data_IF_673266681787
#
_entry.id   IF_673266681787
#
_cell.length_a   1.000
_cell.length_b   1.000
_cell.length_c   1.000
_cell.angle_alpha   90.00
_cell.angle_beta   90.00
_cell.angle_gamma   90.00
#
_symmetry.space_group_name_H-M   'P 1'
#
loop_
_entity.id
_entity.type
_entity.pdbx_description
1 polymer ?
#
# COMPACT_ATOMS: atom_id res chain seq x y z
N UNK A 1 -14.90 3.89 26.74
CA UNK A 1 -13.89 3.58 26.41
C UNK A 1 -13.34 3.80 25.20
N UNK A 2 -12.55 4.55 24.78
CA UNK A 2 -12.35 4.70 22.85
C UNK A 2 -11.94 3.79 22.24
N UNK A 3 -12.71 3.55 20.87
CA UNK A 3 -12.53 2.62 20.27
C UNK A 3 -10.95 2.64 19.76
N UNK A 4 -10.71 1.24 19.58
CA UNK A 4 -9.05 0.65 19.12
C UNK A 4 -9.10 1.12 17.17
N UNK A 5 -8.44 2.06 17.02
CA UNK A 5 -7.98 2.64 15.56
C UNK A 5 -7.98 0.91 14.76
N UNK A 6 -8.27 0.93 13.73
CA UNK A 6 -7.99 -0.24 12.56
C UNK A 6 -8.06 0.14 11.41
N UNK A 7 -6.99 0.17 10.90
CA UNK A 7 -6.65 0.40 9.30
C UNK A 7 -5.97 -1.13 8.23
N UNK A 8 -6.54 -0.67 7.08
CA UNK A 8 -6.12 -1.61 5.98
C UNK A 8 -4.53 -0.84 5.39
N UNK A 9 -3.48 -1.37 5.05
CA UNK A 9 -2.76 -1.17 3.75
C UNK A 9 -2.96 -2.71 2.43
N UNK A 10 -3.26 -1.65 1.69
CA UNK A 10 -2.85 -1.99 0.55
C UNK A 10 -1.56 -1.67 -0.34
N UNK A 11 -0.89 -2.74 -0.34
CA UNK A 11 0.36 -2.62 -1.08
C UNK A 11 0.42 -2.82 -2.96
N UNK A 12 1.07 -2.52 -3.56
CA UNK A 12 1.73 -2.66 -5.40
C UNK A 12 0.40 -2.32 -5.86
N UNK A 13 -0.87 -1.23 -5.76
CA UNK A 13 -2.12 -1.10 -6.79
C UNK A 13 -1.65 -0.47 -7.80
N UNK A 14 -2.35 -1.01 -8.68
CA UNK A 14 -2.39 -0.79 -9.88
C UNK A 14 -3.21 -1.65 -11.35
N UNK A 15 -2.93 -1.45 -12.68
CA UNK A 15 -3.20 -1.90 -13.73
C UNK A 15 -2.30 -3.27 -14.32
N UNK A 16 -0.69 -3.20 -13.76
CA UNK A 16 0.37 -3.83 -13.59
C UNK A 16 0.79 -4.74 -12.76
N UNK A 17 0.42 -6.17 -12.75
CA UNK A 17 0.70 -7.19 -11.70
C UNK A 17 2.44 -7.48 -11.84
N UNK A 18 2.44 -6.34 -10.75
CA UNK A 18 4.26 -6.70 -10.42
C UNK A 18 4.94 -7.58 -10.37
N UNK A 19 3.80 -8.45 -9.69
CA UNK A 19 4.88 -10.45 -9.45
C UNK A 19 5.13 -10.38 -11.10
N UNK A 20 4.74 -10.28 -12.36
CA UNK A 20 4.67 -10.72 -13.53
C UNK A 20 6.23 -10.48 -13.69
N UNK A 21 7.18 -9.19 -13.12
CA UNK A 21 8.74 -8.72 -12.94
C UNK A 21 9.30 -9.30 -12.31
N UNK A 22 8.63 -9.28 -10.45
CA UNK A 22 9.02 -9.76 -9.51
C UNK A 22 9.55 -11.20 -9.44
N UNK A 23 8.47 -11.73 -9.52
CA UNK A 23 8.36 -13.78 -9.83
C UNK A 23 8.80 -14.09 -10.74
N UNK A 24 10.08 -14.75 -11.49
CA UNK A 24 10.35 -15.25 -12.65
C UNK A 24 10.35 -16.84 -12.66
N UNK A 25 9.97 -17.48 -11.82
CA UNK A 25 9.53 -18.63 -11.37
C UNK A 25 8.28 -19.10 -11.44
N UNK A 26 7.14 -18.44 -11.31
CA UNK A 26 6.28 -18.85 -11.40
C UNK A 26 5.39 -17.69 -12.90
N UNK A 27 4.67 -18.46 -13.41
CA UNK A 27 3.84 -17.69 -14.16
C UNK A 27 2.49 -16.82 -13.26
N UNK A 28 2.80 -15.31 -14.10
CA UNK A 28 1.71 -14.81 -13.45
C UNK A 28 1.08 -13.73 -14.82
N UNK A 29 -0.40 -13.27 -14.57
CA UNK A 29 -1.03 -12.61 -15.58
C UNK A 29 -0.01 -11.14 -15.49
N UNK A 30 0.04 -10.45 -16.51
CA UNK A 30 0.48 -9.17 -16.65
C UNK A 30 -0.05 -8.16 -15.89
N UNK A 31 -1.52 -8.41 -16.40
CA UNK A 31 -2.47 -7.37 -16.66
C UNK A 31 -3.70 -7.32 -15.12
N UNK A 32 -4.00 -6.59 -14.26
CA UNK A 32 -5.00 -7.10 -13.39
C UNK A 32 -6.45 -6.03 -14.24
N UNK A 33 -7.38 -6.65 -14.12
CA UNK A 33 -8.13 -6.11 -14.91
C UNK A 33 -8.59 -4.80 -14.49
N UNK A 34 -8.98 -3.52 -14.39
CA UNK A 34 -10.13 -2.65 -13.61
C UNK A 34 -10.90 -2.73 -12.57
N UNK A 35 -11.85 -3.39 -13.37
CA UNK A 35 -13.04 -3.91 -12.91
C UNK A 35 -12.22 -4.38 -11.27
N UNK A 36 -11.39 -5.13 -11.45
CA UNK A 36 -11.23 -5.54 -9.64
C UNK A 36 -11.03 -4.22 -8.44
N UNK A 37 -10.87 -3.64 -9.02
CA UNK A 37 -10.83 -1.77 -8.25
C UNK A 37 -12.49 -1.77 -7.93
N UNK A 38 -13.78 -1.93 -8.62
CA UNK A 38 -15.17 -1.95 -8.26
C UNK A 38 -15.15 -3.18 -6.95
N UNK A 39 -14.66 -4.46 -7.29
CA UNK A 39 -15.02 -5.66 -6.60
C UNK A 39 -14.45 -5.50 -4.83
N UNK A 40 -13.37 -5.03 -4.77
CA UNK A 40 -12.79 -4.38 -3.97
C UNK A 40 -13.68 -3.42 -3.07
N UNK A 41 -13.52 -1.94 -4.01
CA UNK A 41 -14.00 -1.25 -3.11
C UNK A 41 -15.38 -1.19 -2.65
N UNK A 42 -16.30 -1.98 -3.19
CA UNK A 42 -17.96 -2.08 -2.75
C UNK A 42 -17.30 -3.36 -1.69
N UNK A 43 -16.59 -4.18 -1.61
CA UNK A 43 -16.33 -4.80 -0.45
C UNK A 43 -15.70 -4.27 0.97
N UNK A 44 -15.00 -2.96 1.03
CA UNK A 44 -14.49 -2.17 1.54
C UNK A 44 -15.59 -0.90 2.39
N UNK A 45 -16.45 -0.87 1.31
CA UNK A 45 -17.70 -0.03 1.48
C UNK A 45 -18.54 -1.23 2.45
N UNK A 46 -19.00 -1.93 2.17
CA UNK A 46 -20.39 -3.19 2.69
C UNK A 46 -19.33 -3.44 4.64
N UNK A 47 -18.07 -3.42 4.61
CA UNK A 47 -17.69 -3.57 5.82
C UNK A 47 -16.84 -2.18 6.53
N UNK A 48 -17.04 -1.29 6.04
CA UNK A 48 -16.78 0.31 6.34
C UNK A 48 -15.07 0.16 6.83
N UNK A 49 -14.31 -0.48 5.46
CA UNK A 49 -13.07 -0.75 5.87
C UNK A 49 -12.16 0.61 5.39
N UNK A 50 -11.37 1.23 5.91
CA UNK A 50 -10.51 2.15 5.55
C UNK A 50 -9.16 2.10 5.67
N UNK A 51 -8.12 2.97 5.35
CA UNK A 51 -6.60 3.00 5.43
C UNK A 51 -6.11 3.52 4.32
N UNK A 52 -4.53 3.09 3.93
CA UNK A 52 -3.88 3.25 3.02
C UNK A 52 -3.95 2.22 1.50
N UNK A 53 -3.94 3.09 0.25
CA UNK A 53 -4.26 2.68 -0.79
C UNK A 53 -2.88 2.81 -1.78
N UNK A 54 -1.56 2.33 -2.09
CA UNK A 54 -0.71 2.66 -3.02
C UNK A 54 -0.80 2.46 -3.88
N UNK A 55 -0.23 3.45 -5.25
CA UNK A 55 -0.67 3.14 -6.25
C UNK A 55 0.97 3.39 -7.43
N UNK A 56 1.16 2.60 -7.85
CA UNK A 56 2.77 2.85 -8.74
C UNK A 56 2.76 3.64 -9.82
N UNK A 57 3.62 4.60 -9.90
CA UNK A 57 3.56 5.90 -10.41
C UNK A 57 3.77 5.49 -12.29
N UNK A 58 4.59 5.00 -12.24
CA UNK A 58 5.53 4.50 -13.61
C UNK A 58 5.46 3.20 -13.41
N UNK A 59 4.04 1.91 -13.61
CA UNK A 59 4.29 0.50 -13.22
C UNK A 59 5.29 -0.17 -13.39
N UNK A 60 6.16 -0.83 -12.93
CA UNK A 60 7.39 -1.59 -13.67
C UNK A 60 8.62 -0.94 -14.10
N UNK A 61 8.50 0.53 -14.38
CA UNK A 61 8.96 1.29 -15.11
C UNK A 61 8.50 1.55 -16.92
N UNK A 62 6.92 0.92 -16.87
CA UNK A 62 6.65 0.58 -18.50
C UNK A 62 6.39 2.05 -18.93
N UNK A 63 5.83 3.03 -18.28
CA UNK A 63 5.99 4.33 -18.33
C UNK A 63 4.60 5.15 -17.87
N UNK A 64 4.55 6.73 -17.24
CA UNK A 64 3.69 6.91 -16.09
C UNK A 64 2.28 7.17 -16.77
N UNK A 65 1.78 7.02 -15.54
CA UNK A 65 0.02 7.07 -15.19
C UNK A 65 -0.59 8.05 -15.87
N UNK A 66 0.23 9.46 -15.85
CA UNK A 66 -0.13 10.30 -16.08
C UNK A 66 0.04 11.10 -17.72
N UNK A 67 0.55 9.38 -18.80
CA UNK A 67 0.30 9.56 -20.06
C UNK A 67 0.55 8.26 -20.41
N UNK A 68 -0.90 7.67 -20.53
CA UNK A 68 -0.97 6.46 -20.58
C UNK A 68 -1.06 5.86 -22.34
N UNK A 69 -1.30 6.67 -22.87
CA UNK A 69 -0.58 6.18 -24.32
C UNK A 69 0.88 5.65 -24.83
N UNK A 70 2.09 6.18 -23.10
CA UNK A 70 3.19 6.00 -23.27
C UNK A 70 3.58 4.97 -22.42
N UNK A 71 2.80 3.94 -21.38
CA UNK A 71 3.14 2.71 -21.09
C UNK A 71 2.46 2.04 -21.74
N UNK A 72 4.04 1.25 -21.63
CA UNK A 72 4.27 -0.13 -22.71
C UNK A 72 3.53 -1.30 -22.11
N UNK A 73 3.24 -2.29 -22.95
CA UNK A 73 2.26 -3.28 -22.25
C UNK A 73 0.77 -3.43 -21.83
N UNK A 74 0.35 -1.91 -21.77
CA UNK A 74 -0.88 -1.58 -20.51
C UNK A 74 -1.42 -0.93 -21.81
N UNK A 75 -2.93 -0.88 -22.25
CA UNK A 75 -3.60 -0.82 -23.25
C UNK A 75 -4.46 0.82 -22.51
N UNK A 76 -4.18 2.03 -22.85
CA UNK A 76 -4.79 3.37 -22.43
C UNK A 76 -6.05 3.12 -21.82
N UNK A 77 -7.03 2.79 -22.33
CA UNK A 77 -8.51 2.70 -21.75
C UNK A 77 -8.13 1.59 -21.01
N UNK A 78 -7.20 0.57 -20.51
CA UNK A 78 -7.40 0.17 -18.76
C UNK A 78 -6.75 1.12 -17.72
N UNK A 79 -6.26 1.80 -18.05
CA UNK A 79 -5.27 2.72 -17.41
C UNK A 79 -6.60 3.70 -16.41
N UNK A 80 -7.00 4.31 -17.82
CA UNK A 80 -8.34 5.08 -17.81
C UNK A 80 -9.12 5.04 -16.98
N UNK A 81 -9.48 3.30 -17.31
CA UNK A 81 -10.64 2.81 -16.51
C UNK A 81 -10.42 2.58 -14.93
N UNK A 82 -8.72 2.20 -14.52
CA UNK A 82 -8.70 1.92 -13.16
C UNK A 82 -8.84 3.43 -12.67
N UNK A 83 -8.03 4.22 -13.34
CA UNK A 83 -7.83 5.63 -12.36
C UNK A 83 -8.97 5.95 -12.00
N UNK A 84 -10.30 5.97 -13.27
CA UNK A 84 -11.60 6.16 -12.83
C UNK A 84 -12.02 5.37 -11.92
N UNK A 85 -11.93 3.89 -11.77
CA UNK A 85 -12.71 3.27 -10.10
C UNK A 85 -12.10 3.31 -9.07
N UNK A 86 -10.47 3.42 -9.32
CA UNK A 86 -9.60 4.05 -7.59
C UNK A 86 -10.26 4.99 -7.46
N UNK A 87 -10.61 6.49 -8.41
CA UNK A 87 -10.94 7.30 -7.77
C UNK A 87 -12.43 7.17 -7.03
N UNK A 88 -13.39 6.42 -7.67
CA UNK A 88 -15.12 6.08 -7.22
C UNK A 88 -15.18 5.22 -6.39
N UNK A 89 -14.14 4.39 -6.12
CA UNK A 89 -14.45 2.78 -5.47
C UNK A 89 -13.21 2.83 -4.08
N UNK A 90 -11.80 3.47 -4.01
CA UNK A 90 -10.51 3.00 -3.25
C UNK A 90 -10.72 4.39 -2.65
N UNK A 91 -10.38 5.44 -3.02
CA UNK A 91 -9.67 6.83 -2.84
C UNK A 91 -11.02 7.56 -1.49
N UNK A 92 -12.20 7.61 -1.87
CA UNK A 92 -13.30 8.44 -1.01
C UNK A 92 -12.90 7.26 0.98
N UNK A 93 -11.91 6.00 0.52
CA UNK A 93 -12.01 5.10 2.10
C UNK A 93 -10.53 5.21 2.41
N UNK A 94 -9.72 5.71 1.89
CA UNK A 94 -8.30 4.86 1.36
C UNK A 94 -7.21 6.46 1.34
N UNK A 95 -6.35 6.93 2.35
CA UNK A 95 -5.55 7.79 2.01
C UNK A 95 -4.39 7.45 0.58
N UNK A 96 -4.40 8.01 -0.43
CA UNK A 96 -3.16 7.42 -1.49
C UNK A 96 -1.96 7.62 -1.16
N UNK A 97 -1.17 7.08 -1.70
CA UNK A 97 0.35 6.56 -1.44
C UNK A 97 0.95 6.64 -3.03
N UNK A 98 2.03 7.24 -3.35
CA UNK A 98 2.82 6.55 -4.21
C UNK A 98 3.43 5.14 -3.76
N UNK A 99 3.64 4.17 -4.30
CA UNK A 99 4.39 2.87 -4.21
C UNK A 99 6.14 3.19 -4.95
N UNK A 100 6.53 4.31 -4.35
CA UNK A 100 7.64 5.29 -5.36
C UNK A 100 7.29 5.67 -6.49
N UNK A 101 8.12 5.32 -7.55
CA UNK A 101 8.10 5.80 -8.94
C UNK A 101 7.78 4.19 -9.70
N UNK A 102 8.31 3.02 -9.56
CA UNK A 102 8.29 1.96 -10.45
C UNK A 102 8.26 1.02 -9.91
N UNK A 103 8.60 0.34 -8.75
CA UNK A 103 8.28 -0.92 -8.18
C UNK A 103 9.15 -1.93 -8.65
N UNK A 104 10.31 -1.54 -8.89
CA UNK A 104 11.11 -2.29 -9.70
C UNK A 104 12.56 -1.51 -10.09
N UNK A 105 12.64 -0.90 -11.19
CA UNK A 105 14.00 -0.26 -11.26
C UNK A 105 14.15 1.26 -11.09
N UNK A 106 15.18 1.00 -10.25
CA UNK A 106 15.27 3.09 -10.27
C UNK A 106 14.75 3.86 -11.82
N UNK A 107 14.84 5.15 -11.63
CA UNK A 107 14.29 6.30 -12.77
C UNK A 107 14.83 7.01 -12.48
N UNK A 108 15.35 7.45 -13.70
CA UNK A 108 16.80 8.67 -13.82
C UNK A 108 15.33 9.97 -14.52
N UNK A 109 15.42 10.81 -13.46
CA UNK A 109 14.98 11.87 -13.44
C UNK A 109 15.24 12.76 -14.53
N UNK A 110 16.49 13.05 -15.01
CA UNK A 110 16.88 13.70 -16.41
C UNK A 110 16.68 13.29 -17.61
N UNK A 111 17.13 11.94 -17.44
CA UNK A 111 16.77 10.77 -18.95
C UNK A 111 15.35 10.54 -18.99
N UNK A 112 14.85 10.41 -18.42
CA UNK A 112 13.29 9.90 -17.96
C UNK A 112 13.31 8.22 -18.82
N UNK A 113 14.29 7.84 -17.60
CA UNK A 113 13.55 6.12 -17.75
C UNK A 113 14.60 5.62 -17.15
N UNK A 114 14.54 4.22 -16.95
CA UNK A 114 15.30 3.11 -16.00
C UNK A 114 16.53 2.77 -16.08
N UNK A 115 17.12 2.82 -14.39
CA UNK A 115 18.94 2.35 -14.28
C UNK A 115 18.71 1.43 -14.46
N UNK A 116 20.02 0.79 -14.22
CA UNK A 116 20.50 -0.32 -13.91
C UNK A 116 20.37 -0.93 -12.02
N UNK A 117 19.73 0.30 -11.31
CA UNK A 117 20.09 -0.40 -9.97
C UNK A 117 17.85 -0.30 -9.77
N UNK A 118 18.26 -1.60 -8.74
CA UNK A 118 16.47 -1.66 -7.81
C UNK A 118 16.49 0.06 -6.95
N UNK A 119 15.04 0.59 -7.36
CA UNK A 119 14.65 1.60 -6.77
C UNK A 119 14.64 1.58 -5.22
N UNK A 120 14.72 0.31 -4.30
CA UNK A 120 15.35 0.64 -2.68
C UNK A 120 16.87 0.87 -2.67
N UNK A 121 17.83 0.49 -3.52
CA UNK A 121 19.27 0.29 -3.58
C UNK A 121 19.41 1.85 -4.29
N UNK A 122 18.97 2.07 -5.05
CA UNK A 122 18.76 3.53 -5.55
C UNK A 122 18.46 4.79 -4.33
N UNK A 123 17.59 4.46 -3.73
CA UNK A 123 17.06 5.62 -2.41
C UNK A 123 17.56 5.48 -1.29
N UNK A 124 18.74 4.50 -0.98
CA UNK A 124 19.29 4.02 0.19
C UNK A 124 20.54 4.92 -0.07
N UNK A 125 21.22 5.27 -1.28
CA UNK A 125 22.32 6.08 -1.45
C UNK A 125 22.44 8.02 -2.19
N UNK A 126 21.05 7.85 -1.55
CA UNK A 126 20.60 9.93 -2.00
C UNK A 126 20.21 10.23 -0.14
N UNK A 127 20.59 11.41 -0.50
CA UNK A 127 20.48 12.59 0.80
C UNK A 127 18.71 13.11 0.65
N UNK A 128 18.68 13.76 1.77
CA UNK A 128 16.55 14.02 1.74
C UNK A 128 16.67 14.78 0.64
N UNK A 129 17.07 15.95 -0.43
CA UNK A 129 16.62 16.91 -0.97
C UNK A 129 17.00 16.10 -2.26
N UNK A 130 17.53 14.51 -2.47
CA UNK A 130 17.37 14.04 -3.81
C UNK A 130 16.20 13.29 -3.73
N UNK A 131 15.94 12.25 -2.51
CA UNK A 131 14.88 11.76 -2.26
C UNK A 131 13.45 12.57 -2.69
N UNK A 132 13.82 13.71 -1.57
CA UNK A 132 12.31 14.96 -1.92
C UNK A 132 12.02 15.10 -3.75
N UNK A 133 12.97 15.24 -4.59
CA UNK A 133 12.80 15.28 -5.87
C UNK A 133 12.52 13.88 -6.67
N UNK A 134 12.88 12.84 -6.35
CA UNK A 134 12.56 11.67 -6.41
C UNK A 134 10.50 11.22 -6.34
N UNK A 135 10.53 11.44 -5.04
CA UNK A 135 9.14 11.10 -4.42
C UNK A 135 8.25 12.22 -5.40
N UNK A 136 9.09 13.30 -5.28
CA UNK A 136 8.06 14.61 -5.99
C UNK A 136 7.69 14.02 -7.36
N UNK A 137 8.06 13.37 -8.28
CA UNK A 137 8.14 13.18 -9.48
C UNK A 137 6.22 12.03 -9.41
N UNK A 138 6.90 11.23 -8.39
CA UNK A 138 5.10 10.11 -8.22
C UNK A 138 3.96 11.47 -7.59
N UNK A 139 4.37 11.95 -6.68
CA UNK A 139 3.44 12.87 -6.48
C UNK A 139 2.75 13.79 -7.24
N UNK A 140 3.03 14.25 -8.29
CA UNK A 140 2.91 15.20 -9.20
C UNK A 140 2.22 13.91 -10.49
N UNK A 141 2.79 13.11 -10.59
CA UNK A 141 2.30 11.71 -11.56
C UNK A 141 0.43 11.76 -10.84
N UNK A 142 0.28 11.26 -9.38
CA UNK A 142 -1.02 10.72 -8.90
C UNK A 142 -1.78 12.20 -8.65
N UNK A 143 -0.92 13.02 -8.28
CA UNK A 143 -2.44 14.57 -8.16
C UNK A 143 -2.40 14.95 -9.51
N UNK A 144 -1.81 14.98 -10.70
CA UNK A 144 -2.24 15.12 -12.05
C UNK A 144 -3.38 13.91 -12.51
N UNK A 145 -3.56 12.62 -12.03
CA UNK A 145 -4.51 11.88 -12.55
C UNK A 145 -5.51 11.45 -11.88
N UNK A 146 -5.80 12.94 -10.39
CA UNK A 146 -6.82 13.42 -9.28
C UNK A 146 -6.79 12.01 -8.39
N UNK A 147 -5.82 11.35 -8.47
CA UNK A 147 -5.37 10.44 -7.18
C UNK A 147 -4.29 10.92 -6.15
N UNK A 148 -5.11 12.16 -5.74
CA UNK A 148 -3.75 13.33 -4.65
C UNK A 148 -3.37 12.57 -3.69
N UNK A 149 -2.17 12.21 -3.59
CA UNK A 149 -1.34 11.61 -2.59
C UNK A 149 -1.45 12.36 -0.95
N UNK A 150 -1.60 11.65 0.13
CA UNK A 150 -1.56 12.04 1.43
C UNK A 150 -0.29 11.38 2.32
N UNK A 151 -0.02 10.52 1.76
CA UNK A 151 1.36 10.13 2.51
C UNK A 151 2.37 9.04 1.64
N UNK A 152 3.60 8.33 2.17
CA UNK A 152 4.24 7.25 0.97
C UNK A 152 4.13 5.94 1.36
N UNK A 153 4.57 4.97 0.34
CA UNK A 153 4.61 3.79 0.49
C UNK A 153 6.49 3.55 0.31
N UNK A 154 6.74 2.55 1.54
CA UNK A 154 8.00 2.16 0.88
C UNK A 154 8.14 0.26 0.18
N UNK A 155 8.05 0.25 -1.12
CA UNK A 155 8.34 -0.91 -1.42
C UNK A 155 9.25 -1.49 -1.32
N UNK A 156 9.33 -2.99 -0.73
CA UNK A 156 10.34 -3.81 0.16
C UNK A 156 10.41 -3.38 1.45
N UNK A 157 11.29 -2.57 1.39
CA UNK A 157 11.98 -2.00 2.75
C UNK A 157 12.58 -0.78 2.22
N UNK A 158 12.35 0.39 1.33
CA UNK A 158 13.08 1.51 0.92
C UNK A 158 12.86 2.24 1.85
N UNK A 159 14.15 2.75 2.26
CA UNK A 159 14.55 3.99 2.70
C UNK A 159 14.73 3.56 4.55
N UNK A 160 15.03 2.15 5.00
CA UNK A 160 15.28 1.71 6.25
C UNK A 160 17.25 1.68 6.59
N UNK A 161 17.72 1.62 5.47
CA UNK A 161 19.41 1.94 5.43
C UNK A 161 19.21 3.32 5.60
N UNK A 162 18.58 4.26 5.32
CA UNK A 162 18.85 5.44 5.66
C UNK A 162 17.31 6.61 6.20
N UNK A 163 16.73 5.77 6.69
CA UNK A 163 15.49 6.59 7.39
C UNK A 163 15.27 7.89 7.78
N UNK A 164 16.43 8.45 8.49
CA UNK A 164 16.45 9.82 8.93
C UNK A 164 16.47 10.45 7.41
N UNK A 165 17.06 10.29 6.23
CA UNK A 165 16.99 11.65 5.14
C UNK A 165 15.91 11.36 4.55
N UNK A 166 15.49 9.67 4.35
CA UNK A 166 13.89 9.18 3.75
C UNK A 166 13.25 9.98 4.09
N UNK A 167 12.63 9.78 5.69
CA UNK A 167 11.94 10.79 6.44
C UNK A 167 11.87 12.65 5.81
N UNK A 168 12.84 13.08 6.11
CA UNK A 168 13.20 14.18 5.90
C UNK A 168 12.82 14.99 4.14
N UNK A 169 13.18 13.55 3.52
CA UNK A 169 12.57 13.60 2.11
C UNK A 169 11.52 13.77 1.71
N UNK A 170 10.77 12.17 2.23
CA UNK A 170 9.32 12.59 2.47
C UNK A 170 8.60 13.74 2.60
N UNK A 171 8.84 14.75 3.17
CA UNK A 171 8.19 15.96 4.38
C UNK A 171 8.99 17.27 3.43
N UNK A 172 9.57 17.24 2.98
CA UNK A 172 10.18 18.40 1.63
C UNK A 172 9.36 18.04 0.57
N UNK A 173 8.85 16.47 -0.03
CA UNK A 173 8.55 16.40 -1.37
C UNK A 173 7.05 17.08 -1.18
N UNK A 174 6.34 16.51 -0.36
CA UNK A 174 5.24 16.93 0.07
C UNK A 174 4.65 18.19 0.11
N UNK A 175 5.71 18.91 0.87
CA UNK A 175 5.61 20.54 0.83
C UNK A 175 5.95 21.26 -0.46
N UNK A 176 6.88 20.61 -0.92
CA UNK A 176 7.64 21.31 -2.90
C UNK A 176 5.79 21.36 -3.32
N UNK A 177 5.39 20.24 -4.00
CA UNK A 177 4.72 19.52 -4.77
C UNK A 177 3.19 20.01 -4.50
N UNK A 178 2.50 19.56 -3.33
CA UNK A 178 1.43 19.57 -3.16
C UNK A 178 1.31 20.37 -2.05
N UNK A 179 2.00 21.72 -1.03
CA UNK A 179 1.53 22.35 -0.44
C UNK A 179 1.60 21.99 1.21
N UNK A 180 1.39 20.41 1.59
CA UNK A 180 1.09 19.66 2.82
C UNK A 180 1.98 19.76 3.99
N UNK A 181 2.02 19.92 5.16
CA UNK A 181 2.61 20.39 6.19
C UNK A 181 2.11 19.18 7.13
N UNK A 182 1.97 18.14 6.51
CA UNK A 182 1.19 16.55 7.45
C UNK A 182 1.72 15.93 6.51
N UNK A 183 2.40 15.03 6.44
CA UNK A 183 2.10 13.59 5.88
C UNK A 183 2.78 12.48 6.36
N UNK A 184 2.53 11.06 6.12
CA UNK A 184 3.17 10.22 6.81
C UNK A 184 4.00 9.01 5.93
N UNK A 185 4.33 7.88 6.28
CA UNK A 185 4.84 6.84 5.82
C UNK A 185 4.74 5.43 5.96
N UNK A 186 4.97 4.38 5.32
CA UNK A 186 4.47 2.97 5.78
C UNK A 186 6.03 2.60 5.50
N UNK A 187 6.99 1.88 6.20
CA UNK A 187 8.08 1.46 5.58
C UNK A 187 8.34 0.29 6.83
N UNK A 188 8.17 0.16 8.55
CA UNK A 188 8.16 -0.92 8.71
C UNK A 188 7.18 -1.96 9.13
N UNK A 189 7.65 -3.34 8.35
CA UNK A 189 6.66 -4.41 9.04
C UNK A 189 6.47 -5.45 9.69
N UNK A 190 5.86 -6.00 10.99
CA UNK A 190 6.95 -7.31 11.52
C UNK A 190 8.32 -6.48 12.45
N UNK A 191 8.26 -5.65 12.68
CA UNK A 191 9.34 -4.76 13.04
C UNK A 191 9.06 -4.80 14.73
N UNK A 192 10.46 -4.32 15.54
CA UNK A 192 10.13 -4.15 16.93
C UNK A 192 9.31 -2.29 17.07
N UNK A 193 9.03 -1.60 16.20
CA UNK A 193 8.54 -0.51 16.19
C UNK A 193 6.67 -0.84 16.19
N UNK A 194 5.86 -0.54 17.36
CA UNK A 194 4.37 -0.93 17.15
C UNK A 194 3.42 -0.22 17.32
N UNK A 195 4.21 1.15 17.23
CA UNK A 195 3.41 2.44 17.15
C UNK A 195 3.54 3.37 16.14
N UNK A 196 2.70 4.31 15.35
CA UNK A 196 3.11 5.83 14.90
C UNK A 196 4.03 6.83 15.47
N UNK A 197 5.12 6.65 15.04
CA UNK A 197 5.76 7.88 15.52
C UNK A 197 6.20 9.47 14.76
N UNK A 198 6.17 10.06 15.12
CA UNK A 198 6.56 11.47 14.43
C UNK A 198 8.45 11.26 14.42
N UNK A 199 8.58 11.82 13.38
CA UNK A 199 10.30 11.28 12.72
C UNK A 199 10.71 12.62 11.93
N UNK A 200 9.91 13.52 11.26
CA UNK A 200 10.84 14.78 11.56
C UNK A 200 9.34 15.62 11.77
N UNK A 201 9.50 17.23 12.82
CA UNK A 201 8.53 18.28 12.45
C UNK A 201 8.99 19.59 12.59
N UNK A 202 9.25 20.24 11.29
CA UNK A 202 9.97 21.42 10.79
C UNK A 202 9.07 22.19 10.31
N UNK A 203 9.89 23.65 10.25
CA UNK A 203 9.39 24.34 8.72
C UNK A 203 9.99 24.01 7.25
N UNK A 204 10.91 23.06 7.50
CA UNK A 204 11.25 22.53 5.73
C UNK A 204 10.37 21.02 5.82
N UNK A 205 9.98 20.71 6.21
CA UNK A 205 9.27 19.46 6.29
C UNK A 205 8.22 19.28 6.39
N UNK A 206 7.35 20.08 7.22
CA UNK A 206 6.38 19.85 8.20
C UNK A 206 6.43 18.67 9.11
N UNK A 207 5.85 18.12 9.54
CA UNK A 207 4.99 16.91 10.12
C UNK A 207 5.13 15.84 9.44
N UNK A 208 6.31 14.77 9.72
CA UNK A 208 6.10 13.18 8.90
C UNK A 208 5.87 12.32 10.04
N UNK A 209 5.17 11.57 9.59
CA UNK A 209 4.45 10.17 11.32
C UNK A 209 4.77 9.10 10.45
N UNK A 210 5.34 8.26 10.80
CA UNK A 210 6.01 6.71 10.62
C UNK A 210 5.10 5.65 10.99
N UNK A 211 4.19 5.23 10.13
CA UNK A 211 2.81 4.28 10.52
C UNK A 211 3.52 2.90 10.52
N UNK A 212 3.63 1.96 11.27
CA UNK A 212 4.01 0.67 11.25
C UNK A 212 2.73 -0.08 11.20
N UNK A 213 2.95 -1.55 10.39
CA UNK A 213 2.39 -2.38 10.70
C UNK A 213 3.14 -3.70 11.70
N UNK A 214 2.41 -4.64 12.19
CA UNK A 214 2.27 -5.58 13.00
C UNK A 214 1.81 -6.77 12.88
N UNK A 215 1.44 -6.97 10.89
CA UNK A 215 0.97 -8.01 10.62
C UNK A 215 1.88 -8.27 9.20
N UNK A 216 1.45 -9.80 9.45
CA UNK A 216 1.44 -10.47 7.59
C UNK A 216 0.52 -9.93 7.15
N UNK A 217 0.62 -10.51 5.58
CA UNK A 217 -0.24 -10.45 4.31
C UNK A 217 -0.79 -11.92 4.44
N UNK A 218 -2.03 -12.30 4.61
CA UNK A 218 -2.26 -13.74 4.83
C UNK A 218 -2.71 -14.39 3.47
N UNK A 219 -2.84 -13.62 2.59
CA UNK A 219 -3.41 -13.85 1.41
C UNK A 219 -2.46 -14.49 0.26
N UNK A 220 -0.88 -14.68 0.67
CA UNK A 220 -0.19 -15.05 -0.80
C UNK A 220 -0.23 -16.51 -0.91
N UNK A 221 -1.16 -17.04 -0.20
CA UNK A 221 -0.80 -18.52 -0.16
C UNK A 221 -2.46 -18.70 -1.59
N UNK A 222 -2.75 -17.58 -2.17
CA UNK A 222 -3.57 -17.73 -3.17
C UNK A 222 -3.03 -17.86 -4.43
N UNK A 223 -1.74 -17.91 -4.75
CA UNK A 223 -0.91 -17.13 -5.61
C UNK A 223 -0.30 -18.70 -6.91
N UNK A 224 0.67 -19.67 -5.94
CA UNK A 224 1.07 -20.57 -6.69
C UNK A 224 0.58 -21.92 -6.04
N UNK A 225 -0.70 -22.47 -5.67
CA UNK A 225 -1.47 -23.87 -4.72
C UNK A 225 -1.54 -24.37 -6.27
N UNK A 226 -1.10 -25.83 -6.22
CA UNK A 226 -1.74 -26.99 -7.51
C UNK A 226 -3.25 -26.75 -7.59
N UNK A 227 -4.21 -26.61 -6.30
CA UNK A 227 -5.20 -26.18 -6.64
C UNK A 227 -6.15 -25.11 -6.06
N UNK A 228 -7.51 -24.85 -6.47
CA UNK A 228 -7.98 -24.41 -5.24
C UNK A 228 -8.08 -24.58 -4.11
N UNK A 229 -8.62 -25.66 -3.62
CA UNK A 229 -8.87 -26.14 -2.63
C UNK A 229 -7.48 -25.86 -1.29
N UNK A 230 -6.68 -26.13 -2.06
CA UNK A 230 -5.24 -25.87 -1.34
C UNK A 230 -5.09 -24.53 -1.16
N UNK A 231 -5.46 -23.60 -2.61
CA UNK A 231 -5.11 -22.15 -1.75
C UNK A 231 -6.09 -21.29 -1.04
N UNK A 232 -7.24 -22.38 -0.81
CA UNK A 232 -8.04 -21.48 0.23
C UNK A 232 -7.76 -21.90 1.63
N UNK A 233 -7.57 -23.47 1.99
CA UNK A 233 -6.62 -24.10 2.59
C UNK A 233 -5.54 -23.01 3.22
N UNK A 234 -4.58 -22.47 2.69
CA UNK A 234 -3.47 -22.31 2.79
C UNK A 234 -3.70 -20.03 3.37
N UNK A 235 -4.99 -19.70 2.71
CA UNK A 235 -5.63 -18.85 2.89
C UNK A 235 -5.82 -18.54 4.59
N UNK A 236 -6.49 -19.12 4.71
CA UNK A 236 -7.65 -19.76 6.13
C UNK A 236 -6.47 -19.86 7.24
N UNK A 237 -5.34 -20.62 6.78
CA UNK A 237 -3.97 -20.85 7.76
C UNK A 237 -3.51 -19.19 7.93
N UNK A 238 -3.31 -18.39 7.41
CA UNK A 238 -2.73 -16.96 7.09
C UNK A 238 -3.65 -15.98 7.95
N UNK A 239 -5.44 -16.17 7.78
CA UNK A 239 -6.38 -15.82 8.46
C UNK A 239 -6.10 -15.52 9.66
N UNK A 240 -5.86 -17.43 10.17
CA UNK A 240 -5.68 -17.97 11.43
C UNK A 240 -4.80 -17.24 12.08
N UNK A 241 -3.77 -17.20 12.07
CA UNK A 241 -2.67 -16.43 12.19
C UNK A 241 -2.70 -14.65 12.85
N UNK A 242 -3.94 -14.14 11.66
CA UNK A 242 -3.91 -12.87 12.16
C UNK A 242 -5.12 -12.79 13.30
N UNK A 243 -6.13 -13.21 13.33
CA UNK A 243 -7.55 -13.60 14.02
C UNK A 243 -7.49 -14.95 14.32
N UNK A 244 -7.67 -15.68 15.39
CA UNK A 244 -7.92 -17.12 15.62
C UNK A 244 -9.88 -17.33 14.83
N UNK A 245 -10.53 -18.00 15.00
CA UNK A 245 -11.96 -18.01 14.58
C UNK A 245 -12.52 -18.01 15.43
N UNK A 246 -12.02 -18.37 16.87
CA UNK A 246 -12.69 -17.98 18.53
C UNK A 246 -12.49 -16.27 18.66
N UNK A 247 -11.33 -15.86 18.00
CA UNK A 247 -11.13 -14.46 18.30
C UNK A 247 -9.96 -13.93 19.25
N UNK A 248 -9.58 -15.51 20.14
CA UNK A 248 -8.69 -15.53 21.40
C UNK A 248 -7.50 -14.91 21.31
N UNK A 249 -6.85 -15.77 20.01
CA UNK A 249 -5.42 -15.55 19.58
C UNK A 249 -5.38 -14.69 18.17
N UNK A 250 -3.94 -14.91 17.49
CA UNK A 250 -3.44 -13.99 16.27
C UNK A 250 -2.86 -12.27 16.84
N UNK A 251 -2.06 -11.95 15.58
CA UNK A 251 -1.45 -10.66 15.24
C UNK A 251 -2.19 -9.75 16.14
N UNK A 252 -3.47 -9.64 15.56
CA UNK A 252 -4.76 -8.57 15.85
C UNK A 252 -4.90 -8.81 16.81
N UNK A 253 -5.45 -9.58 17.93
CA UNK A 253 -6.19 -10.22 19.02
C UNK A 253 -4.79 -9.39 20.02
N UNK A 254 -3.53 -9.90 19.92
CA UNK A 254 -2.41 -9.47 20.20
C UNK A 254 -2.01 -7.59 20.84
N UNK A 255 -2.01 -6.89 19.21
CA UNK A 255 -1.98 -5.64 19.40
C UNK A 255 -3.28 -4.90 20.07
N UNK A 256 -4.28 -5.35 19.90
CA UNK A 256 -5.43 -5.05 20.80
C UNK A 256 -5.01 -5.18 22.74
N UNK A 257 -5.05 -6.55 22.94
CA UNK A 257 -4.91 -6.46 24.05
C UNK A 257 -3.96 -5.18 25.00
N UNK A 258 -2.29 -5.19 23.89
CA UNK A 258 -1.62 -3.93 24.06
C UNK A 258 -2.09 -2.91 23.82
N UNK A 259 -3.24 -2.67 23.43
CA UNK A 259 -3.71 -1.08 23.56
C UNK A 259 -2.94 -0.40 21.63
N UNK A 260 -2.76 -1.02 21.00
CA UNK A 260 -2.35 -0.28 19.97
C UNK A 260 -3.09 -0.37 18.62
N UNK A 261 -2.64 0.63 17.58
CA UNK A 261 -3.37 0.13 16.85
C UNK A 261 -3.42 -0.91 16.06
N UNK A 262 -4.70 -1.40 15.71
CA UNK A 262 -4.70 -2.46 14.46
C UNK A 262 -4.27 -2.35 12.74
N UNK A 263 -2.81 -2.46 12.79
CA UNK A 263 -2.79 -1.96 11.03
C UNK A 263 -1.98 -3.49 10.45
N UNK A 264 -3.47 -3.62 9.20
CA UNK A 264 -3.37 -4.64 8.43
C UNK A 264 -2.49 -4.65 7.13
N UNK A 265 -1.64 -5.43 6.35
CA UNK A 265 -0.98 -5.33 5.59
C UNK A 265 -1.88 -6.61 4.53
N UNK A 266 -1.68 -6.12 3.24
CA UNK A 266 -2.10 -7.01 2.03
C UNK A 266 -1.72 -6.11 0.64
N UNK A 267 -1.26 -6.96 -0.07
CA UNK A 267 -1.01 -6.62 -1.56
C UNK A 267 -2.13 -6.48 -2.46
N UNK A 268 -2.15 -5.86 -3.30
CA UNK A 268 -2.85 -5.83 -4.31
C UNK A 268 -2.96 -7.24 -5.50
N UNK A 269 -2.01 -7.54 -5.64
CA UNK A 269 -1.90 -8.99 -6.36
C UNK A 269 -1.99 -10.05 -5.43
N UNK A 270 -1.53 -9.82 -4.06
CA UNK A 270 -2.42 -11.41 -3.22
C UNK A 270 -3.67 -11.45 -3.46
N UNK A 271 -4.09 -10.08 -3.26
CA UNK A 271 -5.95 -10.22 -3.01
C UNK A 271 -6.25 -10.53 -4.25
N UNK A 272 -5.40 -10.63 -6.04
CA UNK A 272 -5.87 -10.34 -7.31
C UNK A 272 -5.88 -12.11 -7.40
N UNK A 273 -4.31 -12.84 -6.96
CA UNK A 273 -4.11 -14.12 -6.67
C UNK A 273 -3.83 -14.83 -8.25
N UNK A 274 -3.84 -13.80 -9.52
CA UNK A 274 -3.79 -14.02 -10.66
C UNK A 274 -4.87 -14.59 -11.65
N UNK A 275 -5.80 -13.55 -11.76
CA UNK A 275 -7.16 -13.73 -11.84
C UNK A 275 -8.36 -14.48 -11.05
N UNK A 276 -8.30 -15.32 -10.03
CA UNK A 276 -8.44 -15.93 -9.41
C UNK A 276 -9.96 -15.28 -8.26
N UNK A 277 -9.11 -14.31 -7.75
CA UNK A 277 -9.45 -13.59 -6.61
C UNK A 277 -9.82 -14.30 -4.96
N UNK A 278 -9.16 -15.10 -5.46
CA UNK A 278 -9.59 -16.16 -3.87
C UNK A 278 -8.85 -15.34 -2.56
N UNK A 279 -7.84 -14.31 -2.64
CA UNK A 279 -7.09 -13.40 -1.62
C UNK A 279 -8.44 -12.47 -1.62
N UNK A 280 -9.17 -11.92 -1.96
CA UNK A 280 -10.06 -11.53 -2.29
C UNK A 280 -11.46 -12.05 -1.32
N UNK A 281 -11.92 -13.00 -1.69
CA UNK A 281 -12.67 -13.77 -1.08
C UNK A 281 -12.19 -14.36 0.32
N UNK A 282 -10.67 -14.45 0.97
CA UNK A 282 -10.12 -14.44 2.07
C UNK A 282 -10.14 -13.41 2.74
N UNK A 283 -10.25 -12.00 2.11
CA UNK A 283 -10.27 -10.88 2.80
C UNK A 283 -11.79 -10.77 3.25
N UNK A 284 -12.59 -11.18 2.06
CA UNK A 284 -14.14 -10.76 3.05
C UNK A 284 -14.22 -11.45 4.20
N UNK A 285 -13.50 -12.88 4.19
CA UNK A 285 -13.72 -13.74 5.08
C UNK A 285 -13.23 -13.31 7.00
N UNK A 286 -11.70 -12.60 6.30
CA UNK A 286 -11.19 -11.99 7.60
C UNK A 286 -12.16 -10.75 8.04
N UNK A 287 -13.06 -9.54 7.61
CA UNK A 287 -13.56 -8.88 7.85
C UNK A 287 -14.66 -9.33 8.73
N UNK A 288 -15.52 -10.43 8.10
CA UNK A 288 -16.14 -11.03 9.01
C UNK A 288 -16.22 -11.55 10.11
N UNK A 289 -15.13 -11.71 10.44
CA UNK A 289 -14.32 -12.13 11.52
C UNK A 289 -13.95 -11.35 12.66
N UNK A 290 -13.25 -10.19 11.71
CA UNK A 290 -13.06 -8.86 12.19
C UNK A 290 -14.10 -8.39 13.17
N UNK A 291 -15.17 -8.26 12.17
CA UNK A 291 -16.63 -7.52 12.59
C UNK A 291 -17.07 -8.64 13.74
N UNK A 292 -17.56 -9.82 13.94
CA UNK A 292 -17.88 -10.63 14.75
C UNK A 292 -16.77 -10.43 16.03
N UNK A 293 -15.71 -10.66 16.01
CA UNK A 293 -14.60 -10.47 17.13
C UNK A 293 -14.55 -8.97 17.66
N UNK A 294 -14.19 -8.19 17.09
CA UNK A 294 -14.11 -6.84 17.58
C UNK A 294 -15.25 -6.04 17.43
N UNK A 295 -16.00 -6.09 16.37
CA UNK A 295 -17.27 -5.06 16.11
C UNK A 295 -17.70 -4.09 16.09
N UNK A 296 -18.14 -3.51 17.71
CA UNK A 296 -18.13 -1.74 17.71
C UNK A 296 -16.85 -1.46 18.67
N UNK A 297 -15.61 -2.44 18.65
CA UNK A 297 -14.83 -1.90 19.87
C UNK A 297 -13.59 -1.27 19.03
N UNK A 298 -13.58 -1.25 18.01
CA UNK A 298 -12.67 -0.64 17.17
C UNK A 298 -13.37 0.21 15.44
N UNK A 299 -12.24 0.97 15.42
CA UNK A 299 -12.89 2.18 14.20
C UNK A 299 -12.18 1.79 13.32
N UNK A 300 -12.69 1.80 12.00
CA UNK A 300 -11.70 2.23 10.66
C UNK A 300 -11.33 3.39 10.67
N UNK A 301 -10.71 3.71 10.68
CA UNK A 301 -9.56 5.14 10.15
C UNK A 301 -8.72 4.79 8.58
N UNK A 302 -8.10 5.90 7.82
CA UNK A 302 -7.41 6.14 6.78
C UNK A 302 -6.10 6.56 7.76
N UNK A 303 -5.05 6.38 7.03
CA UNK A 303 -3.74 6.81 7.53
C UNK A 303 -3.70 8.25 7.97
N UNK A 304 -3.89 9.38 7.20
CA UNK A 304 -4.45 10.47 7.67
C UNK A 304 -4.60 10.86 8.79
N UNK A 305 -6.30 10.63 8.99
CA UNK A 305 -6.89 9.98 10.38
C UNK A 305 -5.56 9.26 11.50
N UNK A 306 -5.09 8.62 11.02
CA UNK A 306 -4.41 7.88 12.38
C UNK A 306 -2.82 8.58 12.11
N UNK A 307 -2.38 8.92 11.39
CA UNK A 307 -1.04 10.27 11.35
C UNK A 307 -1.56 10.82 12.70
N UNK A 308 -2.72 11.64 12.31
CA UNK A 308 -3.62 13.03 13.11
C UNK A 308 -3.47 12.94 14.31
N UNK A 309 -3.43 11.47 15.16
CA UNK A 309 -3.41 11.08 16.62
C UNK A 309 -1.92 11.18 17.41
N UNK A 310 -1.07 11.55 16.66
CA UNK A 310 0.53 11.93 17.05
C UNK A 310 1.20 13.02 16.27
#
# INVERSE_FOLDING_TARGET
MSKVPISLIIDDGGVVNTYFFHDLRHKHELLIPPAFAILFGKICAQYGVRGKYSVVPIPCGLGRLDEPENVNMVPSGNIEAFIKYAKEYIAPRFSITPELLTHLLAWDLQRGGKVHYCEDTYISRLNAAEIADYISLGLQILDKIGLTPSGASSPWRTGIDNEEEYAKGIGMAFKRTLNRDRTFYFLHSMDHIKRPRVMCDSPETGKVVNIPNRTIDPFWGGHNPNTNAEAIALIRRGIDTLLSEDGKSGLLRENYEEGNPLVMLTHWTSLYSDGRALGLEGFEHLLQRINKVFGNQVEWVNFEELASMY
#
